data_IF_365301656018
#
_entry.id   IF_365301656018
#
_cell.length_a   1.000
_cell.length_b   1.000
_cell.length_c   1.000
_cell.angle_alpha   90.00
_cell.angle_beta   90.00
_cell.angle_gamma   90.00
#
_symmetry.space_group_name_H-M   'P 1'
#
loop_
_entity.id
_entity.type
_entity.pdbx_description
1 polymer ?
#
# COMPACT_ATOMS: atom_id res chain seq x y z
N UNK A 1 71.46 40.85 -3.06
CA UNK A 1 72.13 39.59 -3.17
C UNK A 1 71.23 38.68 -2.40
N UNK A 2 70.68 37.52 -3.33
CA UNK A 2 70.37 35.95 -2.57
C UNK A 2 69.43 35.77 -1.96
N UNK A 3 68.50 35.21 -1.74
CA UNK A 3 67.97 33.58 -2.49
C UNK A 3 68.58 33.28 -0.68
N UNK A 4 66.50 32.96 -0.27
CA UNK A 4 66.62 30.90 -0.72
C UNK A 4 64.74 30.98 -0.83
N UNK A 5 64.04 30.18 -1.03
CA UNK A 5 63.31 29.40 -0.97
C UNK A 5 63.61 28.07 -0.40
N UNK A 6 62.61 28.08 0.92
CA UNK A 6 62.21 26.52 0.98
C UNK A 6 60.67 26.34 1.77
N UNK A 7 60.48 25.15 1.23
CA UNK A 7 58.73 24.38 1.40
C UNK A 7 58.79 24.04 2.76
N UNK A 8 57.27 23.48 2.92
CA UNK A 8 57.23 22.60 4.07
C UNK A 8 55.66 23.02 5.25
N UNK A 9 54.82 22.66 4.71
CA UNK A 9 53.81 21.38 5.00
C UNK A 9 53.34 21.76 5.72
N UNK A 10 51.89 21.66 6.53
CA UNK A 10 51.21 21.05 6.85
C UNK A 10 50.33 21.63 8.49
N UNK A 11 48.86 21.71 7.77
CA UNK A 11 48.10 21.17 9.02
C UNK A 11 47.69 22.45 10.65
N UNK A 12 47.45 23.64 9.95
CA UNK A 12 46.38 24.08 10.42
C UNK A 12 45.02 23.34 10.61
N UNK A 13 45.08 22.43 11.32
CA UNK A 13 43.48 22.15 11.91
C UNK A 13 42.71 22.80 12.13
N UNK A 14 41.84 22.64 11.03
CA UNK A 14 40.92 23.34 11.24
C UNK A 14 39.48 22.19 12.64
N UNK A 15 39.47 22.56 14.06
CA UNK A 15 38.61 22.09 14.83
C UNK A 15 37.78 22.93 14.51
N UNK A 16 36.70 22.74 13.68
CA UNK A 16 35.19 22.90 13.38
C UNK A 16 34.66 22.17 14.57
N UNK A 17 35.15 22.65 16.14
CA UNK A 17 34.17 22.34 17.15
C UNK A 17 32.80 22.63 16.71
N UNK A 18 32.17 21.91 15.99
CA UNK A 18 30.96 22.01 15.89
C UNK A 18 30.41 21.61 17.13
N UNK A 19 29.43 21.94 17.71
CA UNK A 19 28.69 21.46 19.12
C UNK A 19 27.99 20.09 18.90
N UNK A 20 28.74 19.15 19.52
CA UNK A 20 27.76 17.81 19.59
C UNK A 20 26.79 18.22 20.39
N UNK A 21 25.87 18.10 19.81
CA UNK A 21 24.58 18.04 20.44
C UNK A 21 24.09 16.71 21.14
N UNK A 22 24.66 16.28 22.49
CA UNK A 22 24.08 15.63 22.94
C UNK A 22 23.11 15.92 23.68
N UNK A 23 21.80 15.97 23.15
CA UNK A 23 20.48 16.10 23.45
C UNK A 23 20.27 14.71 24.63
N UNK A 24 20.28 15.38 25.91
CA UNK A 24 19.87 14.28 26.99
C UNK A 24 18.75 14.90 27.03
N UNK A 25 17.40 14.11 26.67
CA UNK A 25 16.21 13.93 26.99
C UNK A 25 15.93 14.64 28.09
N UNK A 26 14.92 15.45 28.84
CA UNK A 26 13.46 15.74 27.80
C UNK A 26 12.79 16.92 28.87
N UNK A 27 11.78 17.95 28.32
CA UNK A 27 10.93 18.54 29.48
C UNK A 27 9.66 18.54 28.73
N UNK A 28 8.61 17.74 27.72
CA UNK A 28 7.32 17.55 27.75
C UNK A 28 7.60 16.06 27.63
N UNK A 29 7.04 15.26 28.00
CA UNK A 29 6.76 13.79 27.69
C UNK A 29 5.77 13.57 27.62
N UNK A 30 4.33 14.00 27.08
CA UNK A 30 3.21 13.12 27.00
C UNK A 30 3.65 11.97 25.53
N UNK A 31 4.51 10.60 26.56
CA UNK A 31 4.65 9.89 25.95
C UNK A 31 3.31 9.25 25.21
N UNK A 32 3.52 9.57 23.65
CA UNK A 32 2.85 9.06 22.66
C UNK A 32 3.27 7.34 21.90
N UNK A 33 4.33 6.87 22.85
CA UNK A 33 5.12 5.90 22.94
C UNK A 33 5.11 4.74 23.79
N UNK A 34 4.03 3.45 23.74
CA UNK A 34 4.65 2.37 24.56
C UNK A 34 5.25 2.14 25.31
N UNK A 35 5.58 2.32 26.42
CA UNK A 35 6.54 1.61 27.46
C UNK A 35 7.22 0.97 27.26
N UNK A 36 6.40 -0.37 26.75
CA UNK A 36 6.87 -1.97 26.88
C UNK A 36 6.45 -2.02 25.09
N UNK A 37 6.47 -2.67 24.07
CA UNK A 37 5.98 -3.56 23.09
C UNK A 37 6.20 -4.85 23.17
N UNK A 38 5.45 -5.73 23.10
CA UNK A 38 4.83 -6.84 22.80
C UNK A 38 4.27 -7.40 21.63
N UNK A 39 5.29 -8.13 20.62
CA UNK A 39 4.63 -8.70 19.56
C UNK A 39 4.45 -10.10 19.24
N UNK A 40 3.58 -10.50 19.24
CA UNK A 40 3.38 -11.90 19.19
C UNK A 40 2.45 -12.84 17.94
N UNK A 41 3.04 -14.13 17.47
CA UNK A 41 2.14 -14.63 16.61
C UNK A 41 1.20 -15.17 17.11
N UNK A 42 -0.21 -14.97 16.40
CA UNK A 42 -1.48 -15.15 17.08
C UNK A 42 -2.02 -15.89 16.42
N UNK A 43 -2.49 -17.31 16.78
CA UNK A 43 -3.17 -18.22 15.73
C UNK A 43 -4.68 -17.47 15.18
N UNK A 44 -5.03 -16.73 13.98
CA UNK A 44 -6.04 -16.47 14.03
C UNK A 44 -7.48 -16.60 14.04
N UNK A 45 -7.64 -17.72 14.55
CA UNK A 45 -8.55 -18.43 15.55
C UNK A 45 -8.70 -18.16 16.79
N UNK A 46 -7.77 -18.04 17.78
CA UNK A 46 -7.25 -17.19 18.78
C UNK A 46 -7.91 -15.98 18.93
N UNK A 47 -7.79 -14.76 18.38
CA UNK A 47 -7.33 -13.63 18.07
C UNK A 47 -8.55 -12.80 18.50
N UNK A 48 -9.53 -13.19 18.36
CA UNK A 48 -10.71 -12.53 18.71
C UNK A 48 -11.01 -12.98 20.20
N UNK A 49 -10.93 -13.89 20.37
CA UNK A 49 -10.67 -14.11 22.38
C UNK A 49 -9.52 -13.10 22.60
N UNK A 50 -8.76 -13.68 22.54
CA UNK A 50 -7.72 -12.45 23.21
C UNK A 50 -7.91 -10.85 22.90
N UNK A 51 -8.27 -10.47 21.74
CA UNK A 51 -8.96 -9.10 22.06
C UNK A 51 -10.18 -8.65 23.18
N UNK A 52 -10.86 -9.82 23.29
CA UNK A 52 -12.35 -9.52 24.52
C UNK A 52 -11.75 -9.51 25.77
N UNK A 53 -10.66 -10.57 26.00
CA UNK A 53 -10.00 -10.58 27.52
C UNK A 53 -9.10 -9.67 27.78
N UNK A 54 -8.79 -8.66 26.61
CA UNK A 54 -7.75 -7.48 26.61
C UNK A 54 -6.41 -8.42 26.73
N UNK A 55 -5.96 -9.25 26.26
CA UNK A 55 -4.74 -10.17 26.34
C UNK A 55 -3.69 -9.71 24.92
N UNK A 56 -4.61 -9.15 24.32
CA UNK A 56 -4.11 -8.04 23.28
C UNK A 56 -4.59 -7.15 23.20
N UNK A 57 -3.91 -5.89 22.14
CA UNK A 57 -4.96 -4.76 21.91
C UNK A 57 -5.02 -4.78 20.60
N UNK A 58 -4.39 -5.20 19.83
CA UNK A 58 -4.54 -4.93 18.36
C UNK A 58 -4.04 -6.42 17.82
N UNK A 59 -4.46 -6.50 16.62
CA UNK A 59 -4.58 -7.94 15.71
C UNK A 59 -4.38 -8.26 14.11
N UNK A 60 -3.70 -8.06 13.89
CA UNK A 60 -2.76 -7.88 12.25
C UNK A 60 -2.65 -8.77 11.41
N UNK A 61 -3.88 -9.53 11.29
CA UNK A 61 -4.31 -10.44 10.92
C UNK A 61 -5.36 -10.36 9.60
N UNK A 62 -5.10 -11.26 8.06
CA UNK A 62 -5.59 -11.11 6.93
C UNK A 62 -6.95 -12.34 7.66
N UNK A 63 -8.12 -11.90 8.49
CA UNK A 63 -9.45 -12.67 8.65
C UNK A 63 -10.20 -11.69 8.23
N UNK A 64 -11.46 -12.45 7.32
CA UNK A 64 -12.78 -12.14 7.22
C UNK A 64 -13.30 -12.17 8.49
N UNK A 65 -13.54 -11.11 9.28
CA UNK A 65 -15.07 -11.01 9.99
C UNK A 65 -14.93 -12.38 10.99
N UNK A 66 -14.32 -11.79 12.43
CA UNK A 66 -14.95 -12.27 13.28
C UNK A 66 -16.36 -12.47 13.29
N UNK A 67 -17.18 -13.58 14.11
CA UNK A 67 -18.50 -13.63 14.26
C UNK A 67 -18.91 -12.82 15.12
N UNK A 68 -20.15 -12.44 14.63
CA UNK A 68 -20.96 -10.94 15.33
C UNK A 68 -20.59 -10.67 16.78
N UNK A 69 -20.45 -12.01 17.43
CA UNK A 69 -19.33 -11.87 18.69
C UNK A 69 -18.33 -10.85 18.94
N UNK A 70 -17.61 -10.11 18.26
CA UNK A 70 -17.06 -9.14 18.46
C UNK A 70 -17.74 -7.53 18.21
N UNK A 71 -18.86 -7.42 18.03
CA UNK A 71 -19.05 -5.62 18.20
C UNK A 71 -19.00 -5.10 18.53
N UNK A 72 -18.30 -5.37 19.98
CA UNK A 72 -17.71 -4.36 21.01
C UNK A 72 -15.95 -4.00 20.30
N UNK A 73 -15.76 -4.62 19.40
CA UNK A 73 -14.47 -4.16 18.90
C UNK A 73 -14.07 -3.34 18.00
N UNK A 74 -13.26 -2.14 18.41
CA UNK A 74 -12.79 -1.23 16.79
C UNK A 74 -12.28 -2.07 16.45
N UNK A 75 -11.97 -1.34 14.85
CA UNK A 75 -11.50 -1.99 13.44
C UNK A 75 -10.92 -0.65 12.78
N UNK A 76 -10.11 -0.88 12.04
CA UNK A 76 -9.50 0.17 10.55
C UNK A 76 -9.61 -0.46 9.99
N UNK A 77 -9.99 -0.09 8.41
CA UNK A 77 -10.26 -0.25 7.14
C UNK A 77 -8.73 0.29 6.16
N UNK A 78 -8.16 -1.10 5.73
CA UNK A 78 -6.96 -0.29 4.78
C UNK A 78 -7.33 -0.99 3.15
N UNK A 79 -6.37 -0.90 2.58
CA UNK A 79 -6.52 -1.43 1.39
C UNK A 79 -6.43 -3.23 1.40
N UNK A 80 -7.09 -4.23 1.07
CA UNK A 80 -6.50 -5.63 1.31
C UNK A 80 -6.23 -6.36 0.26
N UNK A 81 -6.79 -6.34 -1.22
CA UNK A 81 -6.94 -6.69 -2.53
C UNK A 81 -6.96 -5.58 -3.66
N UNK A 82 -6.36 -5.61 -4.78
CA UNK A 82 -6.95 -4.89 -6.04
C UNK A 82 -7.42 -6.22 -6.78
N UNK A 83 -8.94 -6.03 -7.18
CA UNK A 83 -9.42 -7.52 -7.95
C UNK A 83 -9.41 -6.81 -9.95
N UNK A 84 -8.60 -7.72 -10.44
CA UNK A 84 -8.02 -7.48 -11.65
C UNK A 84 -8.94 -8.03 -12.37
N UNK A 85 -9.47 -8.63 -13.80
CA UNK A 85 -9.55 -9.18 -14.72
C UNK A 85 -8.43 -9.28 -15.80
N UNK A 86 -7.59 -10.37 -16.17
CA UNK A 86 -6.89 -10.61 -17.60
C UNK A 86 -7.72 -11.19 -18.68
N UNK A 87 -7.76 -10.70 -19.90
CA UNK A 87 -8.40 -12.10 -20.79
C UNK A 87 -6.88 -12.23 -21.36
N UNK A 88 -7.07 -13.61 -21.92
CA UNK A 88 -6.20 -14.23 -22.39
C UNK A 88 -6.12 -14.19 -23.66
N UNK A 89 -4.59 -13.47 -23.84
CA UNK A 89 -4.07 -12.95 -25.47
C UNK A 89 -4.65 -14.04 -26.22
N UNK A 90 -4.49 -15.42 -26.13
CA UNK A 90 -4.72 -16.27 -27.15
C UNK A 90 -6.47 -16.29 -27.69
N UNK A 91 -7.05 -15.83 -26.49
CA UNK A 91 -8.46 -16.28 -26.98
C UNK A 91 -8.73 -15.69 -28.04
N UNK A 92 -10.21 -16.25 -28.67
CA UNK A 92 -10.69 -15.03 -29.77
C UNK A 92 -10.98 -13.91 -29.44
N UNK A 93 -11.77 -13.95 -28.32
CA UNK A 93 -12.13 -12.70 -27.46
C UNK A 93 -11.16 -11.28 -27.08
N UNK A 94 -9.56 -11.68 -26.99
CA UNK A 94 -8.29 -10.77 -26.95
C UNK A 94 -8.14 -10.10 -28.06
N UNK A 95 -9.02 -10.60 -29.91
CA UNK A 95 -8.53 -9.99 -30.67
C UNK A 95 -8.56 -8.20 -31.11
N UNK A 96 -9.79 -8.45 -30.39
CA UNK A 96 -10.80 -6.93 -31.21
C UNK A 96 -10.68 -6.64 -29.91
N UNK A 97 -10.32 -5.08 -29.52
CA UNK A 97 -10.79 -4.04 -28.54
C UNK A 97 -11.79 -4.19 -27.68
N UNK A 98 -12.88 -3.90 -28.53
CA UNK A 98 -14.31 -3.63 -28.28
C UNK A 98 -14.50 -5.09 -27.62
N UNK A 99 -14.31 -6.27 -28.08
CA UNK A 99 -14.56 -7.87 -27.86
C UNK A 99 -13.78 -7.96 -26.56
N UNK A 100 -12.54 -7.63 -26.34
CA UNK A 100 -11.77 -7.80 -24.96
C UNK A 100 -12.27 -7.04 -24.10
N UNK A 101 -13.02 -5.64 -24.26
CA UNK A 101 -13.76 -4.69 -23.08
C UNK A 101 -15.19 -5.93 -22.79
N UNK A 102 -15.85 -5.69 -23.85
CA UNK A 102 -17.31 -6.62 -23.77
C UNK A 102 -16.72 -7.45 -22.50
N UNK A 103 -15.84 -8.73 -23.07
CA UNK A 103 -15.23 -9.93 -22.00
C UNK A 103 -15.26 -9.88 -20.85
N UNK A 104 -14.15 -8.49 -20.63
CA UNK A 104 -13.93 -8.01 -19.19
C UNK A 104 -14.90 -7.47 -18.39
N UNK A 105 -15.96 -6.50 -18.76
CA UNK A 105 -16.80 -5.82 -18.20
C UNK A 105 -17.98 -7.11 -17.90
N UNK A 106 -18.20 -7.68 -18.58
CA UNK A 106 -19.14 -9.63 -18.62
C UNK A 106 -18.65 -9.72 -17.20
N UNK A 107 -17.37 -9.99 -17.33
CA UNK A 107 -16.94 -10.90 -16.30
C UNK A 107 -17.04 -9.78 -14.51
N UNK A 108 -16.43 -8.69 -14.54
CA UNK A 108 -16.28 -7.48 -13.95
C UNK A 108 -17.84 -6.76 -13.39
N UNK A 109 -18.93 -7.28 -14.32
CA UNK A 109 -20.13 -6.65 -13.54
C UNK A 109 -20.75 -8.30 -12.47
N UNK A 110 -20.60 -9.23 -13.05
CA UNK A 110 -20.89 -10.48 -12.27
C UNK A 110 -20.41 -11.02 -11.08
N UNK A 111 -18.75 -10.66 -10.82
CA UNK A 111 -17.94 -10.40 -9.69
C UNK A 111 -18.45 -9.68 -9.10
N UNK A 112 -19.03 -8.30 -9.45
CA UNK A 112 -19.13 -6.99 -8.23
C UNK A 112 -20.85 -7.41 -7.86
N UNK A 113 -21.72 -8.15 -8.59
CA UNK A 113 -22.96 -8.40 -8.02
C UNK A 113 -22.95 -10.03 -7.26
N UNK A 114 -22.17 -10.84 -7.16
CA UNK A 114 -21.67 -12.06 -6.72
C UNK A 114 -20.93 -12.00 -5.12
N UNK A 115 -20.44 -11.00 -5.08
CA UNK A 115 -19.17 -10.89 -4.15
C UNK A 115 -19.75 -9.71 -3.60
N UNK A 116 -20.42 -8.92 -2.00
CA UNK A 116 -20.12 -7.97 -1.64
C UNK A 116 -19.53 -7.68 -0.79
N UNK A 117 -17.85 -8.76 -0.47
CA UNK A 117 -16.89 -7.96 -0.13
C UNK A 117 -16.14 -7.40 -1.16
N UNK A 118 -16.47 -7.32 -2.60
CA UNK A 118 -15.52 -6.33 -2.90
C UNK A 118 -16.32 -5.44 -3.96
N UNK A 119 -15.63 -4.27 -3.48
CA UNK A 119 -16.04 -2.39 -3.76
C UNK A 119 -16.02 -2.32 -5.35
N UNK A 120 -17.10 -2.15 -5.50
CA UNK A 120 -16.62 -2.14 -7.41
C UNK A 120 -16.68 -0.40 -7.31
N UNK A 121 -15.05 -0.41 -8.07
CA UNK A 121 -14.29 0.40 -8.44
C UNK A 121 -12.99 0.40 -9.60
N UNK A 122 -13.80 0.68 -10.92
CA UNK A 122 -13.14 -0.26 -12.07
C UNK A 122 -12.01 0.75 -12.46
N UNK A 123 -11.13 1.25 -11.59
CA UNK A 123 -9.81 2.44 -11.59
C UNK A 123 -8.95 1.28 -11.09
N UNK A 124 -7.65 1.82 -11.12
CA UNK A 124 -6.76 1.26 -10.37
C UNK A 124 -6.36 1.67 -8.80
N UNK A 125 -6.33 3.32 -8.92
CA UNK A 125 -6.29 4.42 -7.87
C UNK A 125 -7.14 4.23 -7.14
N UNK A 126 -7.43 3.22 -5.95
CA UNK A 126 -8.43 3.36 -4.61
C UNK A 126 -8.83 4.82 -4.11
N UNK A 127 -9.69 5.28 -3.31
CA UNK A 127 -9.94 6.20 -2.47
C UNK A 127 -9.47 6.00 -1.24
N UNK A 128 -8.84 5.10 -0.76
CA UNK A 128 -7.77 5.21 0.37
C UNK A 128 -6.72 5.82 -0.11
N UNK A 129 -6.36 6.10 -1.09
CA UNK A 129 -5.11 6.77 -1.44
C UNK A 129 -5.09 7.83 -2.03
N UNK A 130 -3.59 9.58 -1.37
CA UNK A 130 -4.21 10.66 -1.71
C UNK A 130 -4.38 11.26 -2.94
N UNK A 131 -3.30 10.34 -4.01
CA UNK A 131 -3.67 10.65 -5.43
C UNK A 131 -4.88 10.37 -5.98
N UNK A 132 -6.05 9.71 -5.72
CA UNK A 132 -7.40 9.87 -5.88
C UNK A 132 -8.30 10.95 -6.18
N UNK A 133 -7.68 12.05 -5.47
CA UNK A 133 -7.80 13.05 -5.55
C UNK A 133 -8.17 13.71 -6.94
N UNK A 134 -6.69 13.54 -7.25
CA UNK A 134 -6.59 13.61 -8.78
C UNK A 134 -7.00 12.89 -9.76
N UNK A 135 -7.67 11.60 -9.84
CA UNK A 135 -8.19 10.80 -10.60
C UNK A 135 -9.82 10.48 -10.66
N UNK A 136 -9.92 11.15 -9.10
CA UNK A 136 -12.16 10.73 -9.29
C UNK A 136 -12.84 11.23 -10.34
N UNK A 137 -12.41 11.86 -10.93
CA UNK A 137 -13.49 12.13 -12.25
C UNK A 137 -12.88 11.28 -13.27
N UNK A 138 -11.93 10.33 -13.37
CA UNK A 138 -11.40 9.23 -14.74
C UNK A 138 -12.15 7.94 -13.68
N UNK A 139 -12.12 8.35 -12.59
CA UNK A 139 -13.02 6.88 -12.26
C UNK A 139 -14.11 6.31 -12.07
N UNK A 140 -14.54 7.66 -11.62
CA UNK A 140 -16.26 7.79 -11.56
C UNK A 140 -16.54 7.70 -13.71
N UNK A 141 -15.63 8.13 -14.91
CA UNK A 141 -15.91 7.87 -15.59
C UNK A 141 -15.88 6.23 -16.09
N UNK A 142 -14.74 5.64 -15.75
CA UNK A 142 -14.18 4.24 -15.91
C UNK A 142 -15.58 3.24 -15.19
N UNK A 143 -16.06 3.94 -14.43
CA UNK A 143 -17.33 3.45 -13.37
C UNK A 143 -18.51 3.53 -14.01
N UNK A 144 -18.54 4.34 -14.72
CA UNK A 144 -19.95 4.99 -15.91
C UNK A 144 -19.74 3.96 -17.01
N UNK A 145 -18.82 4.04 -18.20
CA UNK A 145 -18.23 3.16 -18.55
C UNK A 145 -18.89 1.82 -18.50
N UNK A 146 -18.20 0.38 -17.31
CA UNK A 146 -18.54 -0.48 -16.75
C UNK A 146 -20.08 -0.35 -17.23
N UNK A 147 -20.64 0.40 -16.45
CA UNK A 147 -22.23 -0.23 -15.86
C UNK A 147 -23.02 0.59 -17.35
N UNK A 148 -22.71 1.27 -18.02
CA UNK A 148 -23.64 1.76 -19.48
C UNK A 148 -23.66 0.56 -20.00
N UNK A 149 -22.80 -0.12 -20.60
CA UNK A 149 -22.95 -1.17 -21.27
C UNK A 149 -23.75 -2.28 -21.43
N UNK A 150 -24.68 -1.60 -22.10
CA UNK A 150 -25.88 -2.51 -22.83
C UNK A 150 -25.58 -4.23 -23.01
N UNK A 151 -26.11 -5.48 -22.67
CA UNK A 151 -25.44 -6.93 -22.96
C UNK A 151 -24.94 -7.07 -24.03
N UNK A 152 -23.31 -6.63 -24.28
CA UNK A 152 -22.51 -6.74 -25.28
C UNK A 152 -21.97 -8.37 -25.45
N UNK A 153 -22.32 -8.95 -26.26
CA UNK A 153 -21.64 -10.02 -26.99
C UNK A 153 -19.79 -10.02 -26.77
N UNK A 154 -19.61 -11.04 -25.60
CA UNK A 154 -19.88 -12.27 -25.55
C UNK A 154 -20.63 -12.06 -23.93
N UNK A 155 -21.90 -12.93 -23.45
CA UNK A 155 -22.16 -13.06 -22.27
C UNK A 155 -21.06 -13.90 -21.55
N UNK A 156 -21.18 -14.17 -20.15
CA UNK A 156 -20.61 -14.26 -19.28
C UNK A 156 -20.83 -15.85 -19.34
N UNK A 157 -21.71 -16.34 -19.47
CA UNK A 157 -21.90 -18.13 -20.14
C UNK A 157 -21.41 -18.53 -21.41
N UNK A 158 -20.67 -17.57 -21.85
CA UNK A 158 -19.72 -17.70 -23.57
C UNK A 158 -18.24 -18.00 -23.01
N UNK A 159 -17.67 -17.16 -21.75
CA UNK A 159 -16.40 -17.31 -20.96
C UNK A 159 -16.53 -18.26 -20.33
N UNK A 160 -14.77 -19.13 -20.70
CA UNK A 160 -14.52 -19.72 -19.98
C UNK A 160 -13.60 -19.35 -19.00
N UNK A 161 -13.86 -19.18 -17.39
CA UNK A 161 -13.56 -18.24 -16.26
C UNK A 161 -12.24 -19.40 -15.95
N UNK A 162 -11.20 -18.58 -15.08
CA UNK A 162 -9.86 -19.02 -14.84
C UNK A 162 -9.96 -18.25 -13.25
N UNK A 163 -9.30 -18.63 -12.09
CA UNK A 163 -9.03 -17.99 -10.89
C UNK A 163 -7.41 -18.18 -11.50
N UNK A 164 -6.69 -16.98 -10.84
CA UNK A 164 -5.18 -17.05 -10.76
C UNK A 164 -4.56 -17.84 -9.43
N UNK A 165 -5.34 -17.88 -8.84
CA UNK A 165 -4.95 -18.77 -7.42
C UNK A 165 -6.35 -19.09 -6.52
N UNK A 166 -5.47 -19.46 -5.27
CA UNK A 166 -6.69 -20.05 -4.63
C UNK A 166 -8.07 -18.51 -3.50
N UNK A 167 -7.10 -17.45 -3.57
CA UNK A 167 -7.82 -16.21 -3.12
C UNK A 167 -8.83 -16.14 -4.17
N UNK A 168 -8.26 -15.53 -5.54
CA UNK A 168 -8.98 -15.22 -6.50
C UNK A 168 -10.25 -16.43 -6.69
N UNK A 169 -10.01 -17.48 -6.64
CA UNK A 169 -11.21 -18.83 -6.81
C UNK A 169 -12.18 -18.69 -5.63
N UNK A 170 -12.55 -18.09 -4.79
CA UNK A 170 -13.78 -17.50 -3.99
C UNK A 170 -14.60 -16.45 -4.96
N UNK A 171 -13.87 -15.76 -5.56
CA UNK A 171 -14.61 -14.77 -6.36
C UNK A 171 -15.48 -15.32 -7.78
N UNK A 172 -14.86 -16.27 -8.39
CA UNK A 172 -15.81 -17.09 -8.85
C UNK A 172 -17.72 -17.61 -8.40
N UNK A 173 -17.22 -17.81 -7.37
CA UNK A 173 -18.66 -18.49 -6.59
C UNK A 173 -18.81 -19.63 -7.04
N UNK A 174 -20.06 -19.76 -7.52
CA UNK A 174 -20.79 -21.36 -7.98
C UNK A 174 -20.55 -21.69 -9.97
N UNK A 175 -19.31 -20.33 -10.53
CA UNK A 175 -18.98 -20.64 -11.64
C UNK A 175 -17.90 -21.68 -11.38
N UNK A 176 -17.82 -22.72 -12.85
CA UNK A 176 -17.10 -23.77 -12.76
C UNK A 176 -15.47 -22.94 -13.33
N UNK A 177 -14.69 -23.11 -12.48
CA UNK A 177 -13.01 -23.20 -13.78
C UNK A 177 -12.78 -23.98 -14.42
N UNK A 178 -12.42 -22.97 -15.63
CA UNK A 178 -12.02 -23.53 -17.01
C UNK A 178 -10.67 -24.21 -16.30
N UNK A 179 -10.02 -25.30 -17.06
CA UNK A 179 -8.83 -25.89 -17.26
C UNK A 179 -7.93 -25.06 -17.65
N UNK A 180 -6.26 -25.52 -17.17
CA UNK A 180 -5.29 -24.11 -17.07
C UNK A 180 -5.03 -23.62 -18.43
N UNK A 181 -5.26 -24.20 -19.37
CA UNK A 181 -5.34 -24.13 -20.94
C UNK A 181 -6.62 -23.89 -21.51
N UNK A 182 -7.15 -23.82 -20.66
CA UNK A 182 -8.72 -23.59 -22.07
C UNK A 182 -9.47 -22.45 -21.12
N UNK A 183 -8.94 -21.49 -21.20
CA UNK A 183 -9.73 -19.86 -20.21
C UNK A 183 -9.72 -18.83 -20.97
N UNK A 184 -10.59 -17.95 -21.09
CA UNK A 184 -11.11 -17.23 -21.94
C UNK A 184 -10.75 -15.77 -21.16
N UNK A 185 -10.93 -15.76 -19.86
CA UNK A 185 -10.93 -14.78 -19.22
C UNK A 185 -10.64 -15.67 -17.32
N UNK A 186 -9.30 -14.56 -17.06
CA UNK A 186 -8.61 -14.93 -15.64
C UNK A 186 -9.09 -13.55 -14.54
N UNK A 187 -9.33 -14.40 -13.36
CA UNK A 187 -9.87 -13.51 -11.97
C UNK A 187 -8.87 -13.79 -11.21
N UNK A 188 -7.99 -12.12 -10.83
CA UNK A 188 -7.15 -11.82 -9.63
C UNK A 188 -7.08 -11.05 -9.02
N UNK A 189 -6.87 -11.50 -7.94
CA UNK A 189 -6.95 -10.62 -6.30
C UNK A 189 -5.33 -10.05 -6.30
N UNK A 190 -4.74 -9.11 -6.54
CA UNK A 190 -3.52 -8.39 -6.76
C UNK A 190 -3.22 -7.93 -4.68
N UNK A 191 -2.71 -8.57 -3.85
CA UNK A 191 -1.72 -7.79 -3.12
C UNK A 191 -0.95 -6.93 -3.53
N UNK A 192 -1.54 -5.51 -3.54
CA UNK A 192 -0.54 -4.68 -3.30
C UNK A 192 0.17 -4.04 -2.53
N UNK A 193 0.63 -4.07 -1.12
CA UNK A 193 1.36 -4.41 -0.61
C UNK A 193 2.59 -5.27 -1.20
N UNK A 194 1.73 -6.57 -1.52
CA UNK A 194 3.07 -7.72 -1.68
C UNK A 194 4.08 -6.94 -3.08
N UNK A 195 2.94 -6.30 -3.82
CA UNK A 195 3.31 -6.14 -5.07
C UNK A 195 4.69 -5.02 -5.22
N UNK A 196 4.30 -4.13 -4.12
CA UNK A 196 5.10 -2.96 -3.77
C UNK A 196 6.11 -3.30 -3.11
N UNK A 197 6.43 -3.99 -2.32
CA UNK A 197 7.44 -4.93 -1.56
C UNK A 197 8.74 -5.54 -2.48
N UNK A 198 7.90 -6.05 -3.52
CA UNK A 198 8.52 -7.32 -4.84
C UNK A 198 9.18 -5.74 -5.61
N UNK A 199 8.58 -4.85 -5.96
CA UNK A 199 9.09 -3.82 -6.84
C UNK A 199 9.86 -2.83 -6.42
N UNK A 200 10.31 -2.58 -4.60
CA UNK A 200 11.07 -1.76 -3.63
C UNK A 200 12.22 -1.84 -3.59
N UNK A 201 13.05 -1.55 -3.31
CA UNK A 201 14.52 -1.63 -2.30
C UNK A 201 14.37 -0.52 -1.25
N UNK A 202 14.60 -0.56 -0.02
CA UNK A 202 14.95 0.18 1.00
C UNK A 202 16.70 0.16 0.94
N UNK A 203 17.10 1.55 1.04
CA UNK A 203 18.31 2.13 0.79
C UNK A 203 18.96 2.53 1.72
N UNK A 204 19.65 2.57 2.78
CA UNK A 204 20.03 3.81 4.14
C UNK A 204 18.49 4.24 4.18
N UNK A 205 17.20 3.58 4.60
CA UNK A 205 15.49 3.93 4.65
C UNK A 205 15.40 4.54 4.25
N UNK A 206 15.51 5.06 2.48
CA UNK A 206 14.72 5.13 1.54
C UNK A 206 14.18 4.37 0.57
N UNK A 207 13.27 4.29 0.28
CA UNK A 207 12.27 3.60 -0.58
C UNK A 207 12.70 4.25 -1.90
N UNK A 208 13.18 2.94 -3.03
CA UNK A 208 13.83 3.07 -4.18
C UNK A 208 12.59 1.94 -5.35
N UNK A 209 12.07 2.87 -6.36
CA UNK A 209 12.37 4.08 -5.99
C UNK A 209 10.82 4.89 -5.06
N UNK A 210 11.67 6.31 -5.25
CA UNK A 210 10.20 7.38 -4.44
C UNK A 210 8.83 6.73 -4.96
N UNK A 211 8.86 6.68 -6.35
CA UNK A 211 7.46 7.18 -6.64
C UNK A 211 6.51 5.24 -6.13
N UNK A 212 7.18 4.36 -5.39
CA UNK A 212 6.71 3.49 -5.28
C UNK A 212 5.40 3.12 -4.75
N UNK A 213 5.18 4.44 -3.73
CA UNK A 213 3.46 4.36 -3.06
C UNK A 213 3.23 5.22 -3.25
N UNK A 214 3.33 5.86 -4.49
CA UNK A 214 2.22 6.66 -5.92
C UNK A 214 0.72 5.77 -6.39
N UNK A 215 0.52 6.08 -6.49
CA UNK A 215 -1.00 5.35 -6.65
C UNK A 215 -1.00 5.35 -8.27
N UNK A 216 -0.60 6.25 -9.13
CA UNK A 216 -0.52 6.43 -10.60
C UNK A 216 0.85 4.91 -10.35
N UNK A 217 2.30 5.22 -9.74
CA UNK A 217 3.14 3.96 -10.31
C UNK A 217 2.42 2.42 -9.89
N UNK A 218 1.77 2.23 -8.74
CA UNK A 218 0.88 1.27 -8.32
C UNK A 218 0.17 0.55 -9.77
N UNK A 219 -0.58 1.92 -10.22
CA UNK A 219 -1.31 1.44 -10.87
C UNK A 219 -0.64 1.11 -12.55
N UNK A 220 1.16 1.90 -12.56
CA UNK A 220 1.88 0.95 -13.63
C UNK A 220 2.19 -0.49 -13.44
N UNK A 221 2.60 -0.75 -11.93
CA UNK A 221 3.19 -2.00 -11.56
C UNK A 221 2.02 -2.66 -11.75
N UNK A 222 0.73 -2.64 -11.46
CA UNK A 222 -0.43 -3.50 -11.72
C UNK A 222 -0.72 -4.23 -13.58
N UNK A 223 -0.78 -2.63 -14.46
CA UNK A 223 -1.11 -2.64 -15.86
C UNK A 223 -0.33 -2.98 -16.78
N UNK A 224 0.78 -2.46 -16.59
CA UNK A 224 1.39 -2.30 -17.74
C UNK A 224 2.28 -3.64 -18.37
N UNK A 225 2.25 -5.07 -18.04
CA UNK A 225 2.73 -6.47 -18.82
C UNK A 225 1.22 -6.28 -19.68
N UNK A 226 -0.07 -5.89 -19.82
CA UNK A 226 -1.01 -6.01 -20.48
C UNK A 226 -1.43 -5.43 -21.80
N UNK A 227 -0.64 -4.35 -21.65
CA UNK A 227 -0.31 -3.28 -23.10
C UNK A 227 0.39 -3.51 -24.05
N UNK A 228 -0.46 -3.02 -25.47
CA UNK A 228 0.64 -3.35 -26.56
C UNK A 228 2.03 -2.40 -26.44
N UNK A 229 2.26 -2.87 -27.62
CA UNK A 229 3.87 -2.51 -27.87
C UNK A 229 4.02 -0.77 -27.81
N UNK A 230 3.11 -0.23 -28.41
CA UNK A 230 3.25 1.19 -28.83
C UNK A 230 2.40 2.10 -27.75
N UNK A 231 1.71 1.28 -26.82
CA UNK A 231 1.25 1.94 -25.82
C UNK A 231 2.24 1.70 -24.99
N UNK A 232 2.89 1.08 -24.83
CA UNK A 232 4.33 0.62 -23.87
C UNK A 232 5.06 1.85 -23.52
N UNK A 233 5.83 1.95 -25.07
CA UNK A 233 6.70 2.89 -25.47
C UNK A 233 6.09 4.21 -24.80
N UNK A 234 4.79 4.66 -25.13
CA UNK A 234 4.90 5.82 -24.43
C UNK A 234 4.49 6.01 -22.87
N UNK A 235 4.32 5.02 -22.14
CA UNK A 235 4.26 4.79 -20.86
C UNK A 235 5.31 5.06 -20.35
N UNK A 236 6.31 4.34 -20.71
CA UNK A 236 7.71 4.22 -20.25
C UNK A 236 8.14 5.54 -20.54
N UNK A 237 8.07 6.11 -21.59
CA UNK A 237 8.40 7.57 -21.87
C UNK A 237 8.03 8.53 -20.82
N UNK A 238 6.62 8.51 -20.40
CA UNK A 238 6.31 9.08 -19.41
C UNK A 238 6.12 8.87 -18.02
N UNK A 239 6.83 7.53 -17.75
CA UNK A 239 7.35 7.06 -16.55
C UNK A 239 8.78 7.51 -16.11
N UNK A 240 9.51 7.29 -17.25
CA UNK A 240 11.25 8.06 -17.26
C UNK A 240 10.85 9.79 -17.29
N UNK A 241 10.03 10.59 -17.48
CA UNK A 241 9.67 11.67 -17.40
C UNK A 241 9.20 11.90 -16.02
N UNK A 242 8.64 11.30 -15.72
CA UNK A 242 8.19 11.88 -14.33
C UNK A 242 9.00 11.06 -13.16
N UNK A 243 10.16 10.14 -13.66
CA UNK A 243 10.99 9.71 -12.60
C UNK A 243 12.26 10.52 -12.66
N UNK A 244 12.33 11.42 -13.69
CA UNK A 244 13.52 12.00 -13.66
C UNK A 244 13.67 13.80 -13.33
N UNK A 245 12.51 13.85 -12.55
CA UNK A 245 11.93 15.35 -12.63
C UNK A 245 11.51 16.26 -13.70
N UNK A 246 11.04 15.88 -15.25
CA UNK A 246 10.91 16.11 -16.33
C UNK A 246 9.58 16.90 -16.37
N UNK A 247 9.22 17.96 -15.83
CA UNK A 247 8.49 18.39 -15.57
C UNK A 247 8.61 20.02 -15.41
N UNK A 248 7.64 21.02 -15.44
CA UNK A 248 8.04 22.64 -15.31
C UNK A 248 7.15 22.54 -13.92
N UNK A 249 6.16 22.29 -13.50
CA UNK A 249 5.62 22.37 -12.05
C UNK A 249 4.70 20.96 -11.39
N UNK A 250 4.18 21.30 -10.51
CA UNK A 250 3.69 19.92 -9.87
C UNK A 250 1.87 19.69 -10.68
N UNK A 251 1.67 21.02 -11.24
CA UNK A 251 0.28 20.20 -12.06
C UNK A 251 0.86 19.98 -13.33
N UNK A 252 1.93 20.16 -13.93
CA UNK A 252 2.49 19.55 -14.88
C UNK A 252 2.93 17.97 -14.52
N UNK A 253 3.46 17.86 -13.64
CA UNK A 253 3.71 16.47 -12.99
C UNK A 253 2.20 15.92 -12.71
N UNK A 254 0.87 16.17 -12.84
CA UNK A 254 0.18 15.62 -12.05
C UNK A 254 -1.00 15.27 -13.21
N UNK A 255 -0.01 15.90 -13.99
CA UNK A 255 -1.14 15.49 -15.30
C UNK A 255 -0.37 14.78 -16.42
N UNK A 256 0.63 14.61 -16.35
CA UNK A 256 1.86 13.32 -16.64
C UNK A 256 1.35 11.94 -15.93
N UNK A 257 1.33 11.93 -14.55
CA UNK A 257 0.52 10.94 -13.84
C UNK A 257 -0.70 10.65 -14.67
N UNK A 258 -1.70 11.50 -14.94
CA UNK A 258 -2.67 10.97 -15.14
C UNK A 258 -2.84 10.90 -16.86
N UNK A 259 -1.98 11.00 -17.82
CA UNK A 259 -2.00 10.64 -18.97
C UNK A 259 -1.59 9.40 -19.36
N UNK A 260 -0.51 8.95 -18.24
CA UNK A 260 -0.06 7.73 -17.96
C UNK A 260 -1.06 6.46 -17.43
N UNK A 261 -1.76 6.67 -16.00
CA UNK A 261 -2.93 6.13 -16.15
C UNK A 261 -3.72 5.52 -16.79
N UNK A 262 -4.27 7.02 -17.77
CA UNK A 262 -5.50 7.13 -18.71
C UNK A 262 -4.95 5.80 -20.29
N UNK A 263 -3.48 6.57 -20.14
CA UNK A 263 -2.65 5.00 -21.21
C UNK A 263 -2.98 3.73 -20.72
N UNK A 264 -2.73 3.41 -19.64
CA UNK A 264 -2.41 2.15 -18.93
C UNK A 264 -4.17 1.70 -18.94
N UNK A 265 -5.06 2.08 -18.29
CA UNK A 265 -6.64 1.64 -18.94
C UNK A 265 -7.29 1.78 -19.77
N UNK A 266 -6.71 1.89 -20.50
CA UNK A 266 -7.09 2.63 -22.10
C UNK A 266 -7.42 0.72 -22.68
N UNK A 267 -7.09 0.08 -22.37
CA UNK A 267 -6.94 -1.76 -22.80
C UNK A 267 -7.30 -2.58 -22.01
N UNK A 268 -8.18 -3.02 -22.73
CA UNK A 268 -9.23 -3.67 -21.45
C UNK A 268 -8.67 -5.08 -21.64
N UNK A 269 -7.63 -5.87 -22.26
CA UNK A 269 -6.53 -6.83 -22.20
C UNK A 269 -6.56 -7.40 -20.35
N UNK A 270 -6.14 -5.74 -19.43
CA UNK A 270 -6.20 -6.21 -18.42
C UNK A 270 -6.94 -4.80 -17.52
N UNK A 271 -8.06 -5.27 -16.33
CA UNK A 271 -8.82 -4.24 -16.24
C UNK A 271 -8.80 -4.45 -14.85
N UNK A 272 -8.91 -3.39 -13.98
CA UNK A 272 -9.15 -3.33 -12.53
C UNK A 272 -10.42 -2.89 -12.36
N UNK A 273 -11.32 -4.11 -11.88
CA UNK A 273 -12.90 -3.89 -11.49
C UNK A 273 -13.15 -3.20 -9.87
N UNK A 274 -12.63 -3.44 -9.28
CA UNK A 274 -12.90 -3.19 -7.73
C UNK A 274 -11.34 -3.63 -7.24
N UNK A 275 -11.76 -2.97 -5.16
CA UNK A 275 -10.93 -3.76 -4.18
C UNK A 275 -11.65 -4.40 -3.06
N UNK A 276 -10.92 -5.16 -2.43
CA UNK A 276 -11.00 -5.25 -0.98
C UNK A 276 -10.85 -4.78 -0.30
N UNK A 277 -11.55 -4.87 1.14
CA UNK A 277 -10.86 -4.13 2.53
C UNK A 277 -10.80 -5.37 3.37
N UNK A 278 -9.13 -4.71 3.74
CA UNK A 278 -8.77 -5.76 5.04
C UNK A 278 -9.00 -4.80 6.49
N UNK A 279 -9.72 -5.52 7.28
CA UNK A 279 -9.73 -5.18 8.72
C UNK A 279 -9.13 -5.50 9.47
N UNK A 280 -8.57 -5.10 10.19
CA UNK A 280 -7.62 -4.99 11.63
C UNK A 280 -8.65 -4.35 13.17
N UNK A 281 -8.49 -5.87 13.69
CA UNK A 281 -9.66 -5.10 14.75
C UNK A 281 -8.24 -4.88 16.53
N UNK A 282 -9.04 -4.02 16.59
CA UNK A 282 -8.42 -3.62 18.38
C UNK A 282 -9.53 -2.97 19.26
N UNK A 283 -9.12 -3.78 20.71
CA UNK A 283 -9.42 -3.60 21.52
C UNK A 283 -10.08 -2.07 22.03
N UNK A 284 -10.85 -1.26 22.32
CA UNK A 284 -11.30 0.18 22.73
C UNK A 284 -11.78 0.18 24.10
N UNK A 285 -12.36 -1.05 24.79
CA UNK A 285 -13.08 -0.77 25.58
C UNK A 285 -12.74 -1.08 27.10
N UNK A 286 -11.58 -1.63 27.67
CA UNK A 286 -10.93 -1.61 28.96
C UNK A 286 -9.72 -0.50 28.87
N UNK A 287 -9.56 -0.16 30.57
CA UNK A 287 -9.11 1.01 30.91
C UNK A 287 -7.43 0.77 30.70
N UNK A 288 -7.23 -0.30 29.90
CA UNK A 288 -5.95 -0.31 29.27
C UNK A 288 -6.20 -0.51 28.03
N UNK A 289 -7.44 -0.25 26.87
CA UNK A 289 -7.82 -0.34 25.98
C UNK A 289 -7.15 0.96 25.18
N UNK A 290 -7.25 0.51 23.20
CA UNK A 290 -6.78 1.52 22.76
C UNK A 290 -7.81 2.90 23.00
N UNK A 291 -6.80 4.19 22.93
CA UNK A 291 -7.96 5.60 22.98
C UNK A 291 -7.54 6.15 21.84
N UNK A 292 -6.51 5.99 20.99
CA UNK A 292 -6.37 6.68 19.72
C UNK A 292 -5.37 5.87 18.84
N UNK A 293 -5.87 5.45 17.45
CA UNK A 293 -5.03 4.89 16.54
C UNK A 293 -4.62 5.35 15.37
N UNK A 294 -3.63 5.64 14.24
CA UNK A 294 -3.42 5.89 12.99
C UNK A 294 -3.09 4.39 12.37
N UNK A 295 -3.29 4.15 10.63
CA UNK A 295 -3.12 3.08 10.08
C UNK A 295 -2.53 3.33 9.21
N UNK A 296 -2.02 3.00 8.08
CA UNK A 296 -1.39 3.15 6.78
C UNK A 296 -2.23 2.46 5.83
N UNK A 297 -2.89 3.46 4.99
CA UNK A 297 -4.22 3.02 3.93
C UNK A 297 -3.85 1.41 3.37
N UNK A 298 -2.50 1.25 3.02
CA UNK A 298 -2.20 0.21 2.16
C UNK A 298 -2.08 -1.05 3.48
N UNK A 299 -0.90 -0.80 4.18
CA UNK A 299 -0.17 -1.58 5.43
C UNK A 299 -0.87 -1.88 6.36
N UNK A 300 -2.13 -0.71 6.54
CA UNK A 300 -3.07 -0.96 7.60
C UNK A 300 -2.41 -0.75 9.18
N UNK A 301 -2.50 -1.99 10.05
CA UNK A 301 -1.60 -1.38 11.51
C UNK A 301 0.12 -1.97 11.13
N UNK A 302 0.12 -2.97 9.92
CA UNK A 302 1.53 -3.43 9.59
C UNK A 302 2.18 -2.15 9.40
N UNK A 303 2.66 -1.20 9.59
CA UNK A 303 3.34 0.41 9.47
C UNK A 303 3.87 1.28 10.93
N UNK A 304 5.01 1.66 10.60
CA UNK A 304 5.40 2.37 12.00
C UNK A 304 4.33 3.32 12.26
N UNK A 305 3.64 4.42 11.38
CA UNK A 305 2.46 5.06 12.12
C UNK A 305 1.84 4.50 12.85
N UNK A 306 1.51 3.30 12.69
CA UNK A 306 0.35 2.62 13.78
C UNK A 306 1.26 2.91 15.61
N UNK A 307 2.26 2.15 15.60
CA UNK A 307 3.08 1.76 16.46
C UNK A 307 3.89 3.13 16.88
N UNK A 308 3.86 4.36 16.36
CA UNK A 308 4.06 5.74 17.06
C UNK A 308 3.79 6.62 17.07
N UNK A 309 1.75 6.10 16.76
CA UNK A 309 0.71 6.91 17.54
C UNK A 309 0.14 6.28 17.86
N UNK A 310 -0.02 4.71 18.02
CA UNK A 310 -0.98 4.34 19.19
C UNK A 310 -0.81 5.07 20.80
N UNK A 311 -2.29 5.09 21.38
CA UNK A 311 -2.55 5.71 22.84
C UNK A 311 -3.29 4.75 23.22
N UNK A 312 -2.93 4.14 24.06
CA UNK A 312 -3.86 3.59 25.43
C UNK A 312 -4.51 4.22 25.93
N UNK A 313 -5.76 4.02 26.95
CA UNK A 313 -6.00 4.29 27.83
C UNK A 313 -5.44 4.47 29.26
N UNK A 314 -4.11 3.49 29.60
CA UNK A 314 -3.80 3.42 30.66
C UNK A 314 -2.73 4.66 30.77
N UNK A 315 -2.89 5.54 31.93
CA UNK A 315 -1.72 6.67 32.15
C UNK A 315 -1.41 6.86 33.51
N UNK A 316 -0.12 7.11 33.38
CA UNK A 316 0.83 7.73 33.07
C UNK A 316 1.78 7.73 31.67
N UNK A 317 1.84 6.58 31.06
CA UNK A 317 3.24 6.43 30.38
C UNK A 317 3.15 5.31 29.13
N UNK A 318 1.44 5.39 28.71
CA UNK A 318 0.95 4.61 27.45
C UNK A 318 1.51 3.02 27.61
N UNK A 319 1.61 2.57 28.86
CA UNK A 319 1.27 1.13 29.79
C UNK A 319 2.19 0.37 28.44
N UNK A 320 2.11 -1.05 28.57
CA UNK A 320 2.37 -1.91 27.27
C UNK A 320 1.38 -2.54 26.41
N UNK A 321 1.83 -2.17 25.36
CA UNK A 321 1.24 -2.60 24.09
C UNK A 321 1.38 -3.85 23.61
N UNK A 322 0.61 -4.80 23.48
CA UNK A 322 0.59 -5.99 23.39
C UNK A 322 -0.42 -6.49 21.85
N UNK A 323 0.56 -6.49 21.05
CA UNK A 323 0.25 -6.92 19.43
C UNK A 323 0.27 -8.34 18.90
N UNK A 324 -1.05 -8.84 18.20
CA UNK A 324 -1.09 -10.00 17.64
C UNK A 324 -0.67 -9.92 16.45
N UNK A 325 -0.26 -10.78 15.65
CA UNK A 325 -0.22 -10.70 14.39
C UNK A 325 0.21 -12.22 13.89
N UNK A 326 -0.25 -12.50 12.46
CA UNK A 326 -0.81 -13.76 12.33
C UNK A 326 0.50 -14.26 11.34
N UNK A 327 1.29 -13.32 10.92
CA UNK A 327 2.79 -13.77 10.61
C UNK A 327 3.67 -14.16 11.58
N UNK A 328 4.26 -15.23 11.12
CA UNK A 328 5.48 -16.14 11.36
C UNK A 328 6.84 -15.30 11.01
N UNK A 329 7.46 -15.35 11.77
CA UNK A 329 8.98 -14.57 11.17
C UNK A 329 9.51 -15.55 10.75
N UNK A 330 9.59 -15.37 9.52
CA UNK A 330 10.59 -16.44 8.08
C UNK A 330 11.95 -16.01 7.81
N UNK A 331 12.05 -14.55 7.87
CA UNK A 331 13.09 -13.73 7.36
C UNK A 331 14.19 -13.52 8.38
N UNK A 332 15.36 -13.88 7.99
CA UNK A 332 16.56 -13.21 8.65
C UNK A 332 16.89 -11.89 8.62
N UNK A 333 17.41 -10.86 9.22
CA UNK A 333 17.88 -9.63 9.06
C UNK A 333 18.54 -9.56 8.20
N UNK A 334 18.83 -8.08 7.15
CA UNK A 334 19.40 -8.27 6.24
C UNK A 334 19.97 -6.74 6.44
N UNK A 335 21.03 -6.38 6.52
CA UNK A 335 21.64 -5.47 6.79
C UNK A 335 21.57 -3.85 5.88
N UNK A 336 20.93 -4.17 4.12
CA UNK A 336 20.61 -3.59 3.29
C UNK A 336 19.65 -3.30 3.31
N UNK A 337 18.35 -4.37 3.10
CA UNK A 337 17.04 -4.25 3.14
C UNK A 337 16.21 -4.55 4.35
N UNK A 338 16.61 -4.59 5.51
CA UNK A 338 15.95 -4.94 6.65
C UNK A 338 15.11 -6.54 6.29
N UNK A 339 14.24 -6.49 7.27
CA UNK A 339 13.35 -7.56 7.27
C UNK A 339 12.77 -7.67 5.93
N UNK A 340 12.26 -8.84 5.40
CA UNK A 340 11.11 -8.75 4.22
C UNK A 340 10.10 -9.69 4.75
N UNK A 341 9.82 -10.18 5.58
CA UNK A 341 8.79 -10.84 6.50
C UNK A 341 7.78 -9.82 7.16
N UNK A 342 6.17 -9.82 7.29
CA UNK A 342 5.45 -8.95 7.87
C UNK A 342 5.63 -9.01 9.47
N UNK A 343 6.68 -10.08 9.84
CA UNK A 343 6.73 -9.78 11.62
C UNK A 343 8.12 -9.38 11.73
N UNK A 344 8.76 -9.23 11.13
CA UNK A 344 10.32 -8.27 11.23
C UNK A 344 10.17 -6.91 10.85
N UNK A 345 9.01 -6.62 9.61
CA UNK A 345 8.84 -5.58 9.37
C UNK A 345 8.05 -4.67 11.06
N UNK A 346 7.23 -5.44 11.34
CA UNK A 346 6.52 -4.47 12.46
C UNK A 346 7.44 -4.72 13.81
N UNK A 347 8.52 -5.55 14.00
CA UNK A 347 9.49 -5.35 14.78
C UNK A 347 10.12 -4.17 14.41
N UNK A 348 10.73 -4.81 12.98
CA UNK A 348 11.51 -3.58 12.66
C UNK A 348 11.48 -1.90 12.89
N UNK A 349 9.94 -2.15 12.29
CA UNK A 349 9.04 -0.58 12.91
C UNK A 349 9.14 0.02 14.37
N UNK A 350 8.90 -1.11 14.91
CA UNK A 350 8.78 -0.54 16.96
C UNK A 350 10.61 -0.09 17.20
N UNK A 351 11.78 -0.93 16.90
CA UNK A 351 13.52 -0.50 17.61
C UNK A 351 13.57 0.53 16.73
N UNK A 352 13.20 1.00 15.02
CA UNK A 352 13.77 1.98 14.27
C UNK A 352 13.67 3.30 15.10
N UNK A 353 14.13 4.33 14.82
CA UNK A 353 13.78 5.77 15.34
C UNK A 353 13.94 6.80 14.28
N UNK A 354 13.57 6.45 12.61
CA UNK A 354 13.75 7.10 11.78
C UNK A 354 13.51 8.71 12.19
N UNK A 355 13.99 9.65 11.14
CA UNK A 355 13.67 10.75 10.88
C UNK A 355 11.82 11.30 10.53
N UNK A 356 12.32 10.53 9.36
CA UNK A 356 10.78 10.79 8.66
C UNK A 356 9.95 8.87 8.85
N UNK A 357 8.41 9.18 8.23
CA UNK A 357 7.47 8.25 8.40
C UNK A 357 7.10 8.29 7.06
N UNK A 358 6.92 7.20 6.39
CA UNK A 358 5.96 7.15 4.81
C UNK A 358 4.85 7.74 5.36
N UNK A 359 4.26 8.91 4.43
CA UNK A 359 2.97 9.20 4.98
C UNK A 359 1.48 8.15 4.59
N UNK A 360 0.91 8.14 5.66
CA UNK A 360 -0.23 7.09 5.46
C UNK A 360 -0.79 6.82 4.51
N UNK A 361 -1.44 7.84 3.64
CA UNK A 361 -2.05 7.43 2.80
C UNK A 361 -1.41 7.73 0.82
N UNK A 362 -0.17 8.70 1.22
CA UNK A 362 0.14 8.80 -0.25
C UNK A 362 1.85 8.39 -0.10
N UNK A 363 2.43 9.13 -1.30
CA UNK A 363 3.83 8.84 -1.38
C UNK A 363 5.13 9.75 -0.54
N UNK A 364 4.24 10.89 -0.22
CA UNK A 364 5.22 11.73 0.68
C UNK A 364 5.45 11.50 2.23
N UNK A 365 6.54 12.08 2.61
CA UNK A 365 7.37 11.51 3.93
C UNK A 365 6.68 12.84 5.02
N UNK A 366 6.53 12.09 6.21
CA UNK A 366 5.77 13.26 7.41
C UNK A 366 7.17 12.84 8.46
N UNK A 367 7.16 14.13 9.21
CA UNK A 367 8.50 13.93 10.48
C UNK A 367 8.01 12.53 11.59
N UNK A 368 8.68 11.98 12.08
CA UNK A 368 8.25 11.31 12.66
C UNK A 368 8.66 11.96 14.78
N UNK A 369 9.49 13.30 14.03
CA UNK A 369 9.37 13.57 15.40
C UNK A 369 9.01 15.37 15.10
N UNK A 370 8.40 16.03 16.26
CA UNK A 370 8.51 17.38 16.11
C UNK A 370 9.18 18.15 16.80
N UNK A 371 9.26 18.68 15.15
CA UNK A 371 10.65 19.72 15.40
C UNK A 371 10.15 21.17 15.40
N UNK A 372 11.04 22.18 16.30
CA UNK A 372 9.96 23.51 16.40
C UNK A 372 9.99 24.05 15.09
N UNK A 373 9.15 24.57 14.30
CA UNK A 373 9.36 25.05 12.80
C UNK A 373 9.58 26.72 13.36
N UNK A 374 10.99 26.90 13.35
CA UNK A 374 11.63 28.20 12.97
C UNK A 374 10.90 28.57 12.03
N UNK A 375 9.60 29.67 12.34
CA UNK A 375 9.09 30.69 11.32
C UNK A 375 9.98 31.53 11.12
N UNK A 376 11.33 31.42 9.93
CA UNK A 376 11.88 32.31 9.81
C UNK A 376 11.05 32.65 8.46
N UNK A 377 10.73 33.82 7.92
CA UNK A 377 10.19 33.81 6.55
C UNK A 377 11.39 34.43 5.41
N UNK A 378 11.03 34.01 4.43
CA UNK A 378 11.87 33.95 3.28
C UNK A 378 12.24 35.28 3.04
N UNK A 379 13.59 35.79 3.26
CA UNK A 379 14.08 36.65 2.41
C UNK A 379 14.48 36.94 1.22
#
# INVERSE_FOLDING_TARGET
MKSRITFGLLLSALAVIGPARSGHESAVYPSFYPHEIEIKTVAPDAAGSLLLQAKIHAYLGNERRFSDSVADLGSVESLGSLVAIRVNPISSYAKADATACAAAHAVARKISSNNPDVILHPYPITPLHGDYLYHADLAETAKRRLLSDTEAFPTIRDLKLKAADAAAKRLLGTEKAAPESDWDVEIREINLPELVASATTVINGWLVPPAARGGWYQAYLVLHDAIDVGTKERVEADLQRIQSGDFTDPVDRINLERALVTALIGDCRQVVIGYTLKREYFNAEFSAGIENIAFDSINGLNAAIFLRTVKLKDFPWNGWLRVGIDARPTSAWNPITGFSDRFGQLMWSAVADPALLPSPYDQDWMANRISEIQATPPR
#
